data_IF_347398187515
#
_entry.id   IF_347398187515
#
_cell.length_a   1.000
_cell.length_b   1.000
_cell.length_c   1.000
_cell.angle_alpha   90.00
_cell.angle_beta   90.00
_cell.angle_gamma   90.00
#
_symmetry.space_group_name_H-M   'P 1'
#
loop_
_entity.id
_entity.type
_entity.pdbx_description
1 polymer ?
#
# COMPACT_ATOMS: atom_id res chain seq x y z
N UNK A 1 -23.05 13.40 11.51
CA UNK A 1 -23.73 13.13 10.85
C UNK A 1 -23.50 13.53 9.48
N UNK A 2 -24.14 14.96 9.23
CA UNK A 2 -24.45 15.31 7.94
C UNK A 2 -22.99 15.84 7.33
N UNK A 3 -22.10 16.31 7.97
CA UNK A 3 -20.73 16.53 7.60
C UNK A 3 -20.02 15.39 6.59
N UNK A 4 -19.68 14.00 7.70
CA UNK A 4 -19.19 12.87 7.53
C UNK A 4 -20.29 12.12 5.51
N UNK A 5 -21.39 12.60 5.72
CA UNK A 5 -22.61 12.34 4.27
C UNK A 5 -21.78 13.20 3.07
N UNK A 6 -21.18 14.08 3.55
CA UNK A 6 -20.82 14.83 2.48
C UNK A 6 -19.68 14.64 1.92
N UNK A 7 -18.22 14.15 2.92
CA UNK A 7 -17.34 13.50 2.19
C UNK A 7 -17.66 12.16 1.49
N UNK A 8 -18.51 11.03 1.57
CA UNK A 8 -18.72 10.37 1.33
C UNK A 8 -19.21 10.55 -0.03
N UNK A 9 -20.06 11.55 -0.29
CA UNK A 9 -20.83 11.44 -1.65
C UNK A 9 -19.35 12.51 -2.53
N UNK A 10 -18.66 13.09 -1.70
CA UNK A 10 -17.36 13.51 -2.51
C UNK A 10 -16.75 12.68 -3.35
N UNK A 11 -16.40 11.80 -2.43
CA UNK A 11 -15.05 10.68 -2.44
C UNK A 11 -16.30 9.73 -3.40
N UNK A 12 -17.07 9.37 -3.41
CA UNK A 12 -18.04 8.58 -4.58
C UNK A 12 -18.17 9.65 -5.97
N UNK A 13 -18.38 10.67 -5.63
CA UNK A 13 -18.44 11.45 -7.37
C UNK A 13 -17.01 11.40 -7.81
N UNK A 14 -16.45 11.95 -6.85
CA UNK A 14 -14.31 11.91 -7.63
C UNK A 14 -13.91 10.12 -8.25
N UNK A 15 -14.46 9.23 -7.73
CA UNK A 15 -14.28 7.94 -7.76
C UNK A 15 -15.11 7.57 -9.22
N UNK A 16 -16.09 7.62 -9.46
CA UNK A 16 -16.97 7.88 -9.91
C UNK A 16 -16.51 8.84 -11.27
N UNK A 17 -16.10 9.86 -10.98
CA UNK A 17 -15.08 10.60 -12.11
C UNK A 17 -13.67 10.16 -12.89
N UNK A 18 -13.40 9.64 -11.63
CA UNK A 18 -12.14 8.58 -11.88
C UNK A 18 -12.07 7.33 -12.71
N UNK A 19 -13.32 6.77 -12.57
CA UNK A 19 -13.42 5.17 -13.29
C UNK A 19 -14.24 5.76 -14.86
N UNK A 20 -14.84 6.87 -15.19
CA UNK A 20 -15.62 6.98 -16.05
C UNK A 20 -14.82 6.67 -17.39
N UNK A 21 -13.94 6.44 -17.44
CA UNK A 21 -12.63 5.39 -18.24
C UNK A 21 -12.87 4.31 -18.67
N UNK A 22 -13.19 3.43 -17.33
CA UNK A 22 -13.95 2.61 -17.44
C UNK A 22 -15.63 1.44 -17.14
N UNK A 23 -16.59 2.72 -17.77
CA UNK A 23 -17.53 2.98 -17.67
C UNK A 23 -18.10 2.05 -18.79
N UNK A 24 -16.82 1.55 -19.62
CA UNK A 24 -17.14 0.77 -21.13
C UNK A 24 -16.95 -1.17 -20.80
N UNK A 25 -17.00 -0.89 -20.03
CA UNK A 25 -16.67 -2.23 -19.32
C UNK A 25 -17.75 -3.02 -17.99
N UNK A 26 -18.22 -4.02 -18.08
CA UNK A 26 -18.83 -4.57 -17.28
C UNK A 26 -19.03 -4.44 -15.64
N UNK A 27 -19.72 -4.05 -14.84
CA UNK A 27 -20.01 -3.65 -13.37
C UNK A 27 -19.78 -5.45 -13.48
N UNK A 28 -18.71 -5.54 -12.18
CA UNK A 28 -18.66 -7.30 -11.95
C UNK A 28 -19.93 -8.07 -11.20
N UNK A 29 -20.25 -9.13 -11.40
CA UNK A 29 -21.06 -10.33 -10.39
C UNK A 29 -20.77 -10.49 -9.47
N UNK A 30 -19.39 -10.41 -9.12
CA UNK A 30 -18.82 -11.00 -7.71
C UNK A 30 -19.06 -9.27 -6.89
N UNK A 31 -19.75 -9.91 -6.05
CA UNK A 31 -20.04 -8.41 -5.40
C UNK A 31 -19.63 -8.67 -3.68
N UNK A 32 -18.58 -9.89 -3.84
CA UNK A 32 -17.99 -10.09 -2.73
C UNK A 32 -16.91 -8.97 -2.64
N UNK A 33 -16.35 -8.43 -4.09
CA UNK A 33 -14.95 -7.88 -4.20
C UNK A 33 -15.36 -6.34 -3.87
N UNK A 34 -16.53 -6.21 -4.17
CA UNK A 34 -17.22 -4.92 -3.98
C UNK A 34 -17.43 -4.22 -2.28
N UNK A 35 -16.81 -3.20 -2.17
CA UNK A 35 -17.16 -2.69 -0.88
C UNK A 35 -17.68 -0.73 -0.88
N UNK A 36 -18.00 -0.86 -0.06
CA UNK A 36 -19.11 0.46 -0.20
C UNK A 36 -19.28 0.71 1.65
N UNK A 37 -18.15 0.30 2.51
CA UNK A 37 -17.95 0.56 4.14
C UNK A 37 -17.75 2.26 4.28
N UNK A 38 -18.13 2.64 5.57
CA UNK A 38 -18.10 3.93 5.96
C UNK A 38 -16.30 4.38 5.69
N UNK A 39 -16.21 5.26 4.96
CA UNK A 39 -14.55 5.70 4.85
C UNK A 39 -14.19 5.31 3.50
N UNK A 40 -14.41 3.72 2.94
CA UNK A 40 -13.87 2.63 2.37
C UNK A 40 -14.77 2.55 0.88
N UNK A 41 -14.06 2.98 -0.51
CA UNK A 41 -15.53 2.70 -1.58
C UNK A 41 -14.38 1.70 -2.48
N UNK A 42 -15.12 0.40 -2.72
CA UNK A 42 -14.06 -0.19 -3.67
C UNK A 42 -15.15 -0.57 -4.71
N UNK A 43 -14.84 -0.17 -6.28
CA UNK A 43 -15.52 -0.54 -7.18
C UNK A 43 -14.54 -1.61 -8.07
N UNK A 44 -15.12 -2.39 -8.98
CA UNK A 44 -15.00 -3.92 -9.74
C UNK A 44 -15.52 -3.53 -11.06
N UNK A 45 -14.79 -3.87 -11.73
CA UNK A 45 -14.89 -3.68 -13.46
C UNK A 45 -14.38 -4.93 -14.12
N UNK A 46 -14.90 -6.09 -14.89
CA UNK A 46 -14.83 -6.94 -15.32
C UNK A 46 -14.07 -6.19 -17.04
N UNK A 47 -13.07 -7.63 -17.44
CA UNK A 47 -12.54 -7.86 -18.74
C UNK A 47 -12.32 -9.07 -19.05
N UNK A 48 -12.71 -9.17 -20.13
CA UNK A 48 -11.60 -10.70 -20.91
C UNK A 48 -10.17 -9.86 -21.15
N UNK A 49 -9.43 -10.98 -20.73
CA UNK A 49 -7.90 -10.83 -21.32
C UNK A 49 -7.62 -11.46 -22.46
N UNK A 50 -6.80 -10.68 -23.30
CA UNK A 50 -6.73 -10.67 -24.37
C UNK A 50 -5.64 -12.18 -24.81
N UNK A 51 -5.12 -12.27 -23.76
CA UNK A 51 -3.87 -13.60 -23.40
C UNK A 51 -4.27 -14.45 -22.41
N UNK A 52 -3.84 -15.36 -22.53
CA UNK A 52 -4.10 -16.59 -21.71
C UNK A 52 -3.71 -16.59 -20.37
N UNK A 53 -4.71 -16.53 -19.09
CA UNK A 53 -4.48 -15.97 -17.80
C UNK A 53 -4.04 -17.58 -17.32
N UNK A 54 -2.89 -17.60 -16.81
CA UNK A 54 -3.33 -19.11 -15.43
C UNK A 54 -4.31 -18.80 -14.35
N UNK A 55 -5.26 -19.74 -14.60
CA UNK A 55 -6.46 -19.57 -13.78
C UNK A 55 -5.95 -19.52 -12.64
N UNK A 56 -4.90 -20.82 -11.83
CA UNK A 56 -4.70 -20.80 -11.26
C UNK A 56 -3.66 -19.93 -10.13
N UNK A 57 -3.69 -18.62 -10.63
CA UNK A 57 -2.87 -17.75 -9.82
C UNK A 57 -3.87 -17.66 -8.44
N UNK A 58 -3.14 -17.49 -7.07
CA UNK A 58 -3.71 -17.15 -5.77
C UNK A 58 -4.20 -16.25 -5.64
N UNK A 59 -3.74 -14.94 -6.18
CA UNK A 59 -4.67 -14.18 -5.96
C UNK A 59 -5.42 -13.51 -6.97
N UNK A 60 -5.57 -14.11 -7.85
CA UNK A 60 -6.76 -14.01 -8.58
C UNK A 60 -6.93 -12.53 -9.32
N UNK A 61 -5.93 -12.15 -9.91
CA UNK A 61 -5.28 -10.49 -10.21
C UNK A 61 -5.70 -10.21 -11.66
N UNK A 62 -6.46 -11.24 -12.22
CA UNK A 62 -6.46 -10.96 -13.53
C UNK A 62 -8.32 -11.11 -13.97
N UNK A 63 -9.05 -10.79 -14.83
CA UNK A 63 -9.92 -10.38 -15.66
C UNK A 63 -11.02 -9.70 -14.80
N UNK A 64 -10.18 -8.41 -13.94
CA UNK A 64 -10.98 -7.34 -13.38
C UNK A 64 -9.69 -6.57 -13.07
N UNK A 65 -10.51 -5.15 -13.57
CA UNK A 65 -10.10 -4.11 -12.94
C UNK A 65 -10.58 -3.73 -11.64
N UNK A 66 -9.75 -3.41 -10.38
CA UNK A 66 -10.23 -2.75 -9.38
C UNK A 66 -10.11 -1.68 -8.80
N UNK A 67 -11.07 -0.77 -8.58
CA UNK A 67 -10.25 0.57 -8.03
C UNK A 67 -11.15 0.99 -6.42
N UNK A 68 -10.13 1.48 -6.04
CA UNK A 68 -10.57 1.32 -4.67
C UNK A 68 -10.33 3.38 -3.77
N UNK A 69 -10.85 3.45 -3.05
CA UNK A 69 -10.56 4.75 -2.94
C UNK A 69 -11.48 5.41 -1.62
N UNK A 70 -10.42 5.59 -0.40
CA UNK A 70 -10.43 5.78 0.84
C UNK A 70 -11.08 7.47 1.59
N UNK A 71 -11.21 7.87 2.56
CA UNK A 71 -11.46 9.58 2.77
C UNK A 71 -11.06 9.53 4.52
N UNK A 72 -10.33 8.60 4.44
CA UNK A 72 -9.62 8.83 5.72
C UNK A 72 -7.66 8.84 6.10
N UNK A 73 -7.50 8.52 4.81
CA UNK A 73 -6.03 8.60 4.23
C UNK A 73 -5.77 10.14 4.42
N UNK A 74 -4.79 10.61 5.12
CA UNK A 74 -3.87 11.68 5.08
C UNK A 74 -3.14 11.95 3.97
N UNK A 75 -3.16 12.97 2.64
CA UNK A 75 -2.43 13.00 1.39
C UNK A 75 -1.17 13.43 1.68
N UNK A 76 -0.82 14.69 2.85
CA UNK A 76 0.13 14.84 3.01
C UNK A 76 1.37 13.98 3.97
N UNK A 77 2.44 14.52 3.47
CA UNK A 77 3.23 15.45 2.54
C UNK A 77 3.04 14.25 1.45
N UNK A 78 3.30 14.93 0.40
CA UNK A 78 2.95 14.60 -1.10
C UNK A 78 4.26 15.38 -1.87
N UNK A 79 4.82 14.87 -3.12
CA UNK A 79 6.13 15.49 -3.99
C UNK A 79 4.58 14.45 -5.62
N UNK A 80 4.58 15.91 -6.57
CA UNK A 80 4.19 15.29 -7.76
C UNK A 80 5.94 14.55 -8.62
N UNK A 81 4.79 13.20 -8.98
CA UNK A 81 5.72 12.77 -9.88
C UNK A 81 5.34 12.29 -11.19
N UNK A 82 6.28 12.42 -11.71
CA UNK A 82 6.36 11.95 -13.47
C UNK A 82 5.91 10.16 -13.31
N UNK A 83 4.88 9.85 -13.54
CA UNK A 83 5.14 8.13 -13.88
C UNK A 83 4.79 7.83 -15.36
N UNK A 84 5.61 7.21 -15.53
CA UNK A 84 5.59 6.84 -16.96
C UNK A 84 5.04 5.28 -17.25
N UNK A 85 4.00 4.88 -17.66
CA UNK A 85 3.00 3.70 -17.73
C UNK A 85 4.07 2.41 -18.32
N UNK A 86 3.74 1.42 -18.29
CA UNK A 86 5.08 0.36 -17.95
C UNK A 86 4.99 -0.24 -19.37
N UNK A 87 4.04 -0.11 -20.30
CA UNK A 87 3.75 -0.31 -21.21
C UNK A 87 4.78 0.69 -22.56
N UNK A 88 4.73 2.12 -21.75
CA UNK A 88 5.41 3.24 -22.26
C UNK A 88 7.00 2.96 -22.14
N UNK A 89 7.58 2.05 -21.10
CA UNK A 89 9.04 2.77 -20.61
C UNK A 89 9.48 1.08 -21.46
N UNK A 90 8.53 0.27 -21.71
CA UNK A 90 9.28 -0.77 -22.56
C UNK A 90 9.38 -1.02 -23.76
N UNK A 91 8.12 0.21 -24.50
CA UNK A 91 7.90 0.31 -25.82
C UNK A 91 9.07 1.26 -26.61
N UNK A 92 9.19 0.69 -27.66
CA UNK A 92 10.30 1.38 -28.86
C UNK A 92 9.76 2.60 -29.36
N UNK A 93 10.40 3.50 -29.75
CA UNK A 93 9.67 4.61 -29.97
C UNK A 93 8.55 4.83 -31.16
N UNK A 94 8.77 3.96 -31.93
CA UNK A 94 7.46 3.53 -33.08
C UNK A 94 6.39 3.13 -31.73
N UNK A 95 6.93 2.44 -31.43
CA UNK A 95 5.17 1.75 -30.56
C UNK A 95 4.90 2.74 -29.46
N UNK A 96 5.67 4.06 -29.41
CA UNK A 96 5.35 4.83 -28.07
C UNK A 96 4.69 5.85 -28.94
N UNK A 97 4.79 5.88 -30.27
CA UNK A 97 4.16 6.74 -31.09
C UNK A 97 3.07 6.18 -31.73
N UNK A 98 2.51 4.86 -31.67
CA UNK A 98 1.38 4.33 -31.60
C UNK A 98 0.16 4.66 -30.13
N UNK A 99 1.03 4.46 -29.19
CA UNK A 99 0.44 4.28 -27.49
C UNK A 99 -0.29 5.76 -27.51
N UNK A 100 0.96 6.76 -27.96
CA UNK A 100 0.68 8.07 -27.54
C UNK A 100 -0.94 8.55 -28.84
N UNK A 101 -0.45 8.16 -30.17
CA UNK A 101 -1.75 8.73 -30.94
C UNK A 101 -2.79 7.91 -31.23
N UNK A 102 -2.91 6.89 -30.48
CA UNK A 102 -4.09 5.98 -30.75
C UNK A 102 -4.76 5.86 -29.48
N UNK A 103 -3.93 5.36 -28.55
CA UNK A 103 -4.54 4.92 -27.33
C UNK A 103 -4.40 6.11 -26.06
N UNK A 104 -3.90 7.31 -26.27
CA UNK A 104 -3.67 8.62 -25.43
C UNK A 104 -2.75 7.89 -24.05
N UNK A 105 -2.06 6.96 -24.46
CA UNK A 105 -0.90 6.26 -23.75
C UNK A 105 0.68 7.00 -23.79
N UNK A 106 0.41 8.04 -22.39
CA UNK A 106 1.85 8.95 -22.34
C UNK A 106 2.08 8.97 -20.24
N UNK A 107 3.05 9.87 -20.07
CA UNK A 107 3.94 9.84 -19.23
C UNK A 107 3.00 10.70 -19.18
N UNK A 108 2.64 10.93 -17.23
CA UNK A 108 1.67 12.04 -16.60
C UNK A 108 1.73 12.50 -14.88
N UNK A 109 1.51 13.27 -14.82
CA UNK A 109 1.82 13.84 -13.64
C UNK A 109 0.96 13.23 -12.38
N UNK A 110 1.58 13.29 -11.07
CA UNK A 110 0.48 12.32 -9.92
C UNK A 110 1.18 12.78 -8.66
N UNK A 111 -0.03 13.38 -7.57
CA UNK A 111 0.44 13.63 -6.51
C UNK A 111 0.94 12.15 -6.05
N UNK A 112 1.99 12.47 -5.74
CA UNK A 112 2.53 11.13 -4.87
C UNK A 112 2.91 11.24 -3.24
N UNK A 113 2.41 10.14 -2.26
CA UNK A 113 2.68 10.50 -1.14
C UNK A 113 4.26 10.22 -1.29
N UNK A 114 4.94 10.85 0.18
CA UNK A 114 6.49 10.86 -0.02
C UNK A 114 7.09 9.53 0.51
N UNK A 115 8.17 9.07 0.18
CA UNK A 115 8.34 7.65 0.44
C UNK A 115 8.78 7.77 2.25
N UNK A 116 9.17 8.84 2.66
CA UNK A 116 9.28 8.92 4.21
C UNK A 116 7.99 8.57 5.02
N UNK A 117 6.61 9.38 4.29
CA UNK A 117 5.16 9.01 5.18
C UNK A 117 5.02 7.90 4.99
N UNK A 118 5.29 6.91 3.67
CA UNK A 118 4.66 5.64 3.33
C UNK A 118 5.42 4.77 4.18
N UNK A 119 7.15 4.96 4.73
CA UNK A 119 7.60 3.96 5.46
C UNK A 119 6.77 4.18 6.66
N UNK A 120 6.50 5.51 7.75
CA UNK A 120 6.09 5.35 8.90
C UNK A 120 4.57 4.90 8.70
N UNK A 121 3.79 5.14 7.52
CA UNK A 121 2.39 4.01 7.30
C UNK A 121 2.75 3.16 7.29
N UNK A 122 3.78 1.99 6.66
CA UNK A 122 3.50 0.40 6.77
C UNK A 122 4.40 0.58 7.94
N UNK A 123 4.98 0.55 8.93
CA UNK A 123 4.76 0.69 10.41
C UNK A 123 4.02 -0.08 11.28
N UNK A 124 2.90 1.28 11.01
CA UNK A 124 1.57 0.95 12.01
C UNK A 124 0.60 0.34 10.85
N UNK A 125 0.92 0.41 9.68
CA UNK A 125 -0.33 -1.14 9.39
C UNK A 125 0.51 -2.52 9.40
N UNK A 126 2.03 -2.72 9.75
CA UNK A 126 2.55 -3.83 10.11
C UNK A 126 1.92 -4.03 11.87
N UNK A 127 1.99 -3.51 12.94
CA UNK A 127 1.19 -3.60 14.36
C UNK A 127 -0.04 -3.47 14.06
N UNK A 128 -0.83 -3.13 13.13
CA UNK A 128 -2.44 -3.05 13.05
C UNK A 128 -3.10 -4.13 12.42
N UNK A 129 -2.15 -5.15 11.85
CA UNK A 129 -2.90 -6.28 11.65
C UNK A 129 -1.92 -7.59 11.69
N UNK A 130 -0.66 -7.25 13.01
CA UNK A 130 -0.07 -8.21 13.60
C UNK A 130 -1.01 -8.53 15.01
N UNK A 131 -2.19 -7.25 15.76
CA UNK A 131 -2.53 -7.63 16.23
C UNK A 131 -3.77 -8.58 16.30
N UNK A 132 -4.27 -8.24 15.00
CA UNK A 132 -5.56 -9.27 14.28
C UNK A 132 -5.28 -10.34 13.54
N UNK A 133 -3.65 -11.20 13.68
CA UNK A 133 -3.04 -12.43 13.35
C UNK A 133 -3.81 -12.31 11.91
N UNK A 134 -3.32 -11.29 11.16
CA UNK A 134 -3.57 -11.38 9.85
C UNK A 134 -1.95 -11.30 8.99
N UNK A 135 -1.74 -12.31 9.18
CA UNK A 135 0.02 -12.99 9.31
C UNK A 135 0.20 -12.78 7.61
N UNK A 136 -0.28 -12.99 6.67
CA UNK A 136 -0.18 -12.39 4.97
C UNK A 136 -0.13 -11.19 5.06
N UNK A 137 -0.93 -10.73 5.54
CA UNK A 137 -0.55 -9.00 5.32
C UNK A 137 0.00 -7.82 6.38
N UNK A 138 0.58 -8.52 7.40
CA UNK A 138 1.26 -8.11 8.22
C UNK A 138 3.20 -8.44 7.02
N UNK A 139 3.26 -10.06 6.61
CA UNK A 139 4.47 -10.55 5.96
C UNK A 139 4.60 -9.25 5.00
N UNK A 140 3.59 -8.45 4.04
CA UNK A 140 3.88 -7.57 2.97
C UNK A 140 4.04 -6.50 3.32
N UNK A 141 3.73 -6.05 5.18
CA UNK A 141 4.58 -4.87 5.95
C UNK A 141 5.52 -4.76 5.91
N UNK A 142 6.55 -5.75 6.84
CA UNK A 142 7.42 -6.45 7.35
C UNK A 142 8.56 -6.42 5.59
N UNK A 143 8.18 -6.72 4.90
CA UNK A 143 8.91 -6.89 3.16
C UNK A 143 9.08 -5.32 3.11
N UNK A 144 8.19 -4.82 3.10
CA UNK A 144 8.42 -3.53 2.64
C UNK A 144 9.18 -2.32 3.33
N UNK A 145 9.03 -2.41 4.60
CA UNK A 145 9.72 -1.59 5.48
C UNK A 145 11.17 -1.87 5.58
N UNK A 146 11.82 -3.13 5.33
CA UNK A 146 12.84 -3.83 5.15
C UNK A 146 13.54 -3.84 4.05
N UNK A 147 12.50 -3.32 3.35
CA UNK A 147 13.37 -2.93 2.04
C UNK A 147 13.99 -1.55 1.98
N UNK A 148 12.97 -0.75 2.43
CA UNK A 148 12.86 0.82 2.66
C UNK A 148 13.85 0.74 3.75
N UNK A 149 14.17 0.66 4.95
CA UNK A 149 14.75 0.69 6.08
C UNK A 149 16.35 1.30 5.51
N UNK A 150 17.30 0.79 4.65
CA UNK A 150 18.35 0.69 4.35
C UNK A 150 18.46 1.94 2.95
N UNK A 151 17.08 2.09 2.43
CA UNK A 151 17.26 3.47 1.28
C UNK A 151 18.11 4.97 2.02
N UNK A 152 18.94 5.71 1.76
CA UNK A 152 19.38 6.57 2.01
C UNK A 152 18.50 7.50 2.54
N UNK A 153 17.35 8.07 1.89
CA UNK A 153 16.51 8.95 1.94
C UNK A 153 15.75 8.74 3.42
N UNK A 154 15.66 7.15 3.89
CA UNK A 154 14.82 6.90 5.13
C UNK A 154 15.78 7.42 5.69
N UNK A 155 17.23 6.35 5.77
CA UNK A 155 18.36 6.74 6.79
C UNK A 155 18.57 8.51 7.04
N UNK A 156 18.61 9.18 6.15
CA UNK A 156 18.64 10.30 6.39
C UNK A 156 17.57 10.84 7.41
N UNK A 157 15.90 10.59 6.83
CA UNK A 157 14.97 11.11 7.74
C UNK A 157 15.28 10.38 9.00
N UNK A 158 15.37 9.19 9.10
CA UNK A 158 15.64 8.84 10.55
C UNK A 158 16.80 9.31 11.56
N UNK A 159 17.74 9.61 10.73
CA UNK A 159 18.85 10.67 11.66
C UNK A 159 18.35 11.71 12.32
N UNK A 160 17.62 12.60 11.20
CA UNK A 160 16.73 13.47 11.82
C UNK A 160 15.28 13.65 12.27
N UNK A 161 15.72 13.19 13.72
CA UNK A 161 14.28 13.50 14.78
C UNK A 161 13.03 14.31 14.67
N UNK A 162 13.32 14.97 14.10
CA UNK A 162 12.46 16.05 13.96
C UNK A 162 11.30 15.57 12.80
N UNK A 163 11.70 15.14 11.24
CA UNK A 163 11.45 15.52 10.24
C UNK A 163 10.53 13.22 10.13
N UNK A 164 11.71 12.50 11.34
CA UNK A 164 10.84 11.44 11.28
C UNK A 164 9.63 11.49 12.14
N UNK A 165 9.97 11.83 13.50
CA UNK A 165 8.42 12.65 14.54
C UNK A 165 7.23 13.06 13.72
N UNK A 166 7.57 14.09 12.32
CA UNK A 166 6.62 14.70 11.60
C UNK A 166 5.96 13.81 11.01
N UNK A 167 7.07 12.92 10.52
CA UNK A 167 5.96 11.90 9.46
C UNK A 167 5.21 10.77 10.69
N UNK A 168 5.56 10.64 11.56
CA UNK A 168 5.11 9.40 12.49
C UNK A 168 3.53 10.26 13.21
N UNK A 169 3.73 11.59 13.12
CA UNK A 169 2.97 12.39 13.55
C UNK A 169 1.68 12.46 12.37
N UNK A 170 1.73 12.30 11.25
CA UNK A 170 0.84 12.46 10.16
C UNK A 170 0.38 11.10 9.98
N UNK A 171 0.54 10.31 10.53
CA UNK A 171 0.63 8.50 10.72
C UNK A 171 -0.58 8.55 11.67
N UNK A 172 -0.37 8.88 12.86
CA UNK A 172 -0.92 8.83 14.22
C UNK A 172 -2.21 9.94 13.86
N UNK A 173 -2.34 11.20 13.16
CA UNK A 173 -3.66 11.81 12.51
C UNK A 173 -4.05 11.05 11.97
N UNK A 174 -3.73 10.43 11.15
CA UNK A 174 -4.79 9.24 10.50
C UNK A 174 -5.24 8.06 11.04
N UNK A 175 -4.51 7.74 12.45
CA UNK A 175 -4.97 6.27 12.90
C UNK A 175 -6.47 6.99 13.63
N UNK A 176 -6.27 7.80 14.32
CA UNK A 176 -7.44 8.72 15.21
C UNK A 176 -8.58 8.76 14.17
N UNK A 177 -8.67 8.83 13.13
CA UNK A 177 -10.07 8.50 11.92
C UNK A 177 -10.61 7.12 11.28
N UNK A 178 -8.96 6.05 11.62
CA UNK A 178 -9.51 4.95 11.31
C UNK A 178 -10.24 3.93 12.51
N UNK A 179 -11.76 3.38 11.70
CA UNK A 179 -12.44 2.65 12.79
C UNK A 179 -11.26 1.40 12.98
N UNK A 180 -11.83 1.18 14.41
CA UNK A 180 -11.46 -0.05 14.97
C UNK A 180 -9.37 0.19 15.02
N UNK A 181 -8.77 1.08 15.49
CA UNK A 181 -7.21 1.53 15.56
C UNK A 181 -7.37 2.11 17.10
N UNK A 182 -6.36 1.82 17.47
CA UNK A 182 -6.08 2.15 18.95
C UNK A 182 -4.61 3.08 18.57
N UNK A 183 -4.34 2.62 17.70
CA UNK A 183 -2.46 3.24 17.66
C UNK A 183 -2.32 4.58 17.00
N UNK A 184 -3.43 5.17 17.48
CA UNK A 184 -3.16 7.02 17.52
C UNK A 184 -2.28 7.37 18.82
N UNK A 185 -2.56 6.96 20.14
CA UNK A 185 -2.09 7.14 20.85
C UNK A 185 -1.14 5.74 21.47
N UNK A 186 -0.92 5.03 20.64
CA UNK A 186 -0.68 3.99 21.10
C UNK A 186 1.23 4.06 21.80
N UNK A 187 2.07 3.84 22.14
CA UNK A 187 3.07 3.76 22.85
C UNK A 187 4.00 2.91 22.04
N UNK A 188 5.25 2.99 21.26
CA UNK A 188 5.76 2.00 20.56
C UNK A 188 6.42 0.83 21.40
N UNK A 189 6.60 1.12 22.99
CA UNK A 189 6.92 0.03 23.77
C UNK A 189 5.56 -0.66 24.18
N UNK A 190 4.58 -0.30 23.58
CA UNK A 190 3.62 -1.51 23.44
C UNK A 190 2.70 -1.96 22.27
N UNK A 191 3.83 -1.90 20.92
CA UNK A 191 3.76 -2.60 19.94
C UNK A 191 3.86 -3.99 20.00
N UNK A 192 3.34 -5.03 19.49
CA UNK A 192 3.48 -6.50 20.30
C UNK A 192 4.69 -6.62 19.31
N UNK A 193 4.33 -6.18 17.83
CA UNK A 193 5.08 -6.47 16.86
C UNK A 193 6.55 -6.27 17.01
N UNK A 194 6.89 -5.27 17.94
CA UNK A 194 8.09 -4.65 18.42
C UNK A 194 9.15 -5.56 19.49
N UNK A 195 7.81 -6.11 19.84
CA UNK A 195 8.59 -6.89 21.11
C UNK A 195 9.19 -8.54 20.81
N UNK A 196 8.83 -8.74 19.24
CA UNK A 196 9.54 -9.54 18.74
C UNK A 196 8.66 -10.69 17.52
N UNK A 197 9.25 -11.18 16.99
CA UNK A 197 8.25 -11.87 16.18
C UNK A 197 8.95 -13.13 15.66
N UNK A 198 10.21 -13.34 15.86
CA UNK A 198 11.11 -14.66 15.52
C UNK A 198 10.63 -15.79 15.29
N UNK A 199 9.98 -16.08 16.93
CA UNK A 199 8.94 -17.54 16.91
C UNK A 199 8.11 -17.51 16.38
N UNK A 200 7.33 -16.66 15.71
CA UNK A 200 6.35 -16.50 15.24
C UNK A 200 5.76 -17.44 13.76
N UNK A 201 5.79 -18.78 14.27
CA UNK A 201 5.73 -20.18 13.34
C UNK A 201 4.73 -19.48 11.85
N UNK A 202 3.40 -18.96 12.34
CA UNK A 202 2.84 -18.71 11.74
C UNK A 202 3.08 -17.63 10.13
N UNK A 203 3.26 -16.30 11.63
CA UNK A 203 3.81 -15.39 10.21
C UNK A 203 5.14 -15.93 9.23
N UNK A 204 5.96 -16.55 9.77
CA UNK A 204 6.78 -17.17 9.18
C UNK A 204 6.71 -17.78 7.44
N UNK A 205 5.72 -18.64 7.81
CA UNK A 205 4.76 -19.37 6.98
C UNK A 205 4.17 -18.47 5.46
N UNK A 206 3.61 -17.37 5.93
CA UNK A 206 3.12 -16.61 5.77
C UNK A 206 3.92 -15.60 4.53
N UNK A 207 4.59 -15.49 5.34
CA UNK A 207 6.34 -14.48 4.89
C UNK A 207 6.70 -15.30 3.62
N UNK A 208 6.71 -16.32 3.83
CA UNK A 208 7.54 -17.00 2.49
C UNK A 208 6.23 -17.10 1.58
N UNK A 209 5.04 -17.25 1.85
CA UNK A 209 3.91 -17.37 0.80
C UNK A 209 3.76 -16.01 0.38
N UNK A 210 3.68 -15.70 0.89
CA UNK A 210 3.96 -13.61 0.28
C UNK A 210 4.88 -13.39 -1.17
N UNK A 211 6.63 -13.94 -0.12
CA UNK A 211 7.22 -13.78 -1.24
C UNK A 211 6.97 -14.45 -2.51
N UNK A 212 6.86 -15.93 -2.62
CA UNK A 212 6.32 -16.59 -3.20
C UNK A 212 5.24 -16.11 -4.24
N UNK A 213 4.32 -15.24 -4.56
CA UNK A 213 3.38 -14.45 -4.89
C UNK A 213 3.58 -13.14 -5.10
N UNK A 214 4.81 -12.56 -5.06
CA UNK A 214 4.95 -10.98 -4.89
C UNK A 214 6.33 -10.81 -5.24
N UNK A 215 7.11 -11.87 -4.96
CA UNK A 215 8.44 -11.09 -5.49
C UNK A 215 8.89 -11.69 -6.23
N UNK A 216 9.20 -11.07 -7.69
CA UNK A 216 9.19 -12.36 -8.95
C UNK A 216 10.78 -12.08 -9.29
N UNK A 217 11.83 -11.40 -8.83
CA UNK A 217 12.88 -11.88 -9.26
C UNK A 217 13.91 -12.31 -7.43
N UNK A 218 14.42 -13.07 -8.55
CA UNK A 218 15.50 -13.74 -7.12
C UNK A 218 16.09 -13.22 -5.97
N UNK A 219 16.96 -11.72 -6.49
CA UNK A 219 17.46 -11.28 -6.28
C UNK A 219 16.57 -9.95 -5.41
N UNK A 220 15.68 -9.94 -5.10
CA UNK A 220 14.98 -8.95 -4.71
C UNK A 220 13.95 -10.13 -3.25
N UNK A 221 14.34 -11.46 -3.12
CA UNK A 221 14.11 -12.27 -1.96
C UNK A 221 14.73 -11.53 -0.68
N UNK A 222 13.89 -11.79 0.12
CA UNK A 222 14.41 -11.39 2.30
C UNK A 222 14.41 -12.58 2.67
N UNK A 223 15.58 -12.98 3.72
CA UNK A 223 14.91 -13.99 4.51
C UNK A 223 14.43 -13.55 5.58
N UNK A 224 13.49 -14.33 6.05
CA UNK A 224 12.89 -13.99 7.01
C UNK A 224 13.79 -13.31 8.97
N UNK A 225 15.10 -14.13 9.14
CA UNK A 225 15.80 -13.96 9.56
C UNK A 225 16.30 -12.71 9.47
N UNK A 226 16.94 -12.09 8.32
CA UNK A 226 17.58 -10.77 7.64
C UNK A 226 15.98 -9.54 8.16
N UNK A 227 14.12 -10.02 7.78
CA UNK A 227 13.60 -9.08 8.42
C UNK A 227 13.63 -8.96 9.77
N UNK A 228 13.98 -10.30 10.66
CA UNK A 228 13.85 -9.67 11.76
C UNK A 228 14.84 -8.68 12.36
N UNK A 229 16.14 -9.25 12.14
CA UNK A 229 17.16 -8.26 12.37
C UNK A 229 17.12 -6.48 11.98
N UNK A 230 16.37 -6.54 10.76
CA UNK A 230 15.71 -5.06 10.65
C UNK A 230 14.92 -4.74 11.32
N UNK A 231 13.83 -5.19 11.82
CA UNK A 231 12.91 -5.02 12.41
C UNK A 231 13.37 -4.69 13.80
N UNK A 232 13.98 -5.60 14.09
CA UNK A 232 14.89 -5.00 15.77
C UNK A 232 15.69 -3.77 15.76
N UNK A 233 16.17 -3.50 14.38
CA UNK A 233 17.11 -2.58 14.72
C UNK A 233 16.26 -1.24 14.64
N UNK A 234 14.82 -1.29 13.55
CA UNK A 234 13.72 -0.25 13.67
C UNK A 234 13.41 -0.01 15.03
N UNK A 235 12.83 -1.04 15.90
CA UNK A 235 12.44 -1.39 17.35
C UNK A 235 13.65 0.21 17.95
N UNK A 236 14.89 -0.48 17.99
CA UNK A 236 15.58 0.30 19.09
C UNK A 236 15.67 1.80 18.96
N UNK A 237 15.25 2.39 17.31
CA UNK A 237 15.11 4.06 16.85
C UNK A 237 13.77 4.01 17.33
N UNK A 238 12.92 3.28 17.18
CA UNK A 238 11.40 3.73 17.30
C UNK A 238 11.49 4.04 19.20
N UNK A 239 11.68 2.86 19.64
CA UNK A 239 11.86 3.22 21.09
C UNK A 239 12.74 4.25 22.35
N UNK A 240 13.43 4.69 20.83
CA UNK A 240 14.81 5.66 21.55
C UNK A 240 13.69 7.22 21.19
N UNK A 241 12.93 7.46 20.30
CA UNK A 241 12.09 8.46 20.49
C UNK A 241 10.75 8.33 21.34
N UNK A 242 10.78 7.76 23.06
CA UNK A 242 10.02 7.96 23.63
C UNK A 242 10.50 7.98 25.15
#
# INVERSE_FOLDING_TARGET
RQRQMCIRDRAKKRLEMATKKYQALPRTSRKDLEDDRKGSITTVYDYTPLVGIDTDDPLQRFGYVKVEGTSFTVSEPFTPLEIEPILYTYATEEQRNILRSQYDVVPFMINTIRLERIFADKIFAAEFYYERKMYFDVAKHLYDVSVMFDLKQIQEMIQNQQIFLEMLGYKRLEETRRTGSDLAEKKFSDFQLLRGFSDNEALRKDYQNMQRNYVFAEEDTLSFDFVVEQWKKLGEVLLALE
#
